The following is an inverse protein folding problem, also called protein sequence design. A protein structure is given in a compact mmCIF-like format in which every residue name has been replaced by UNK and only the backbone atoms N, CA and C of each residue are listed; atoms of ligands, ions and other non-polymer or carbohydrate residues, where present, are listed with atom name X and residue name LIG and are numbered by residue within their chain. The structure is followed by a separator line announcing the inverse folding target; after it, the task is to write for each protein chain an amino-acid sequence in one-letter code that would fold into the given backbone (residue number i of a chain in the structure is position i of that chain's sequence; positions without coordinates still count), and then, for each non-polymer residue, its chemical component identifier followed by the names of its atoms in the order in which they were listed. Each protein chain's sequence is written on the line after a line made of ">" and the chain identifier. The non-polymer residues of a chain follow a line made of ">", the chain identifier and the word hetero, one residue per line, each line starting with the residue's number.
data_IF_193597164780
#
_entry.id   IF_193597164780
#
_cell.length_a   1.000
_cell.length_b   1.000
_cell.length_c   1.000
_cell.angle_alpha   90.00
_cell.angle_beta   90.00
_cell.angle_gamma   90.00
#
_symmetry.space_group_name_H-M   'P 1'
#
loop_
_entity.id
_entity.type
_entity.pdbx_description
1 polymer ?
#
# COMPACT_ATOMS: atom_id res chain seq x y z
N UNK A 1 -24.14 -11.53 15.85
CA UNK A 1 -23.13 -10.05 15.87
C UNK A 1 -22.66 -9.36 14.99
N UNK A 2 -22.95 -8.56 14.42
CA UNK A 2 -22.85 -7.70 13.57
C UNK A 2 -20.94 -7.48 13.46
N UNK A 3 -20.25 -8.18 11.72
CA UNK A 3 -18.82 -7.73 11.27
C UNK A 3 -18.33 -6.00 12.04
N UNK A 4 -17.23 -6.48 12.91
CA UNK A 4 -16.47 -5.13 13.32
C UNK A 4 -16.57 -4.38 12.18
N UNK A 5 -16.60 -3.12 12.57
CA UNK A 5 -16.06 -2.09 11.35
C UNK A 5 -14.73 -1.54 11.61
N UNK A 6 -14.36 -1.29 10.36
CA UNK A 6 -13.07 -0.72 10.38
C UNK A 6 -13.00 0.61 9.36
N UNK A 7 -12.57 1.83 9.61
CA UNK A 7 -12.34 2.43 8.13
C UNK A 7 -10.88 2.46 7.62
N UNK A 8 -10.77 2.06 6.08
CA UNK A 8 -9.67 2.36 5.36
C UNK A 8 -9.45 3.50 5.10
N UNK A 9 -8.93 4.28 5.54
CA UNK A 9 -8.00 5.34 5.15
C UNK A 9 -7.10 6.03 4.10
N UNK A 10 -7.92 5.41 3.23
CA UNK A 10 -7.01 5.45 1.59
C UNK A 10 -8.37 6.65 0.84
N UNK A 11 -7.38 7.45 -0.04
CA UNK A 11 -8.05 7.92 -1.15
C UNK A 11 -8.08 7.19 -2.33
N UNK A 12 -7.14 6.00 -2.61
CA UNK A 12 -6.82 5.16 -3.47
C UNK A 12 -7.81 4.10 -3.84
N UNK A 13 -8.41 3.79 -4.62
CA UNK A 13 -9.65 3.09 -4.86
C UNK A 13 -8.68 1.66 -5.12
N UNK A 14 -7.87 1.54 -5.63
CA UNK A 14 -6.64 0.52 -5.75
C UNK A 14 -6.82 -0.45 -5.03
N UNK A 15 -5.93 0.21 -3.99
CA UNK A 15 -5.91 0.21 -2.36
C UNK A 15 -7.13 -0.41 -1.58
N UNK A 16 -8.02 0.14 -1.46
CA UNK A 16 -8.93 -0.53 -1.34
C UNK A 16 -10.13 -1.45 -2.14
N UNK A 17 -9.93 -1.49 -3.42
CA UNK A 17 -10.13 -3.13 -3.90
C UNK A 17 -9.61 -4.40 -3.26
N UNK A 18 -8.11 -3.83 -3.32
CA UNK A 18 -7.23 -5.03 -2.88
C UNK A 18 -7.36 -5.49 -1.39
N UNK A 19 -7.83 -4.50 -0.29
CA UNK A 19 -7.78 -4.76 0.94
C UNK A 19 -9.05 -5.45 0.84
N UNK A 20 -9.97 -4.72 0.56
CA UNK A 20 -11.77 -5.65 0.22
C UNK A 20 -11.67 -6.84 0.10
N UNK A 21 -10.77 -6.95 -1.00
CA UNK A 21 -10.48 -8.45 -1.60
C UNK A 21 -10.28 -9.58 -0.52
N UNK A 22 -9.02 -9.07 0.28
CA UNK A 22 -7.83 -9.61 1.13
C UNK A 22 -8.79 -9.79 2.68
N UNK A 23 -9.92 -9.21 2.96
CA UNK A 23 -10.48 -9.20 4.23
C UNK A 23 -11.65 -10.20 3.98
N UNK A 24 -12.03 -10.24 2.87
CA UNK A 24 -13.59 -10.75 2.67
C UNK A 24 -14.73 -10.51 3.47
N UNK A 25 -15.28 -11.93 3.94
CA UNK A 25 -16.52 -11.03 4.39
C UNK A 25 -16.01 -11.11 6.29
N UNK A 26 -14.89 -11.06 6.72
CA UNK A 26 -14.39 -11.20 7.92
C UNK A 26 -14.82 -9.85 8.71
N UNK A 27 -14.69 -8.77 7.87
CA UNK A 27 -14.76 -7.43 9.04
C UNK A 27 -15.87 -6.47 7.51
N UNK A 28 -16.63 -5.65 8.17
CA UNK A 28 -16.84 -4.79 7.25
C UNK A 28 -15.97 -3.34 7.27
N UNK A 29 -15.40 -3.65 5.92
CA UNK A 29 -14.45 -2.31 5.70
C UNK A 29 -15.09 -1.04 5.13
N UNK A 30 -14.65 0.14 5.53
CA UNK A 30 -15.47 1.21 5.18
C UNK A 30 -14.38 2.06 4.56
N UNK A 31 -14.68 2.77 3.20
CA UNK A 31 -14.11 3.65 2.85
C UNK A 31 -13.80 5.59 3.53
N UNK A 32 -13.21 6.14 2.39
CA UNK A 32 -13.33 7.54 3.03
C UNK A 32 -15.12 8.44 2.52
N UNK A 33 -15.13 7.45 1.35
CA UNK A 33 -16.55 7.77 1.05
C UNK A 33 -18.01 7.84 1.83
N UNK A 34 -17.54 6.31 2.88
CA UNK A 34 -19.15 5.99 3.53
C UNK A 34 -18.73 6.60 4.99
N UNK A 35 -18.15 7.80 5.65
CA UNK A 35 -18.11 8.58 6.41
C UNK A 35 -18.02 9.84 6.32
N UNK A 36 -18.26 10.89 6.89
CA UNK A 36 -18.47 12.49 6.58
C UNK A 36 -17.01 12.99 6.37
N UNK A 37 -16.78 13.97 5.68
CA UNK A 37 -15.64 14.57 5.28
C UNK A 37 -14.25 14.57 6.45
N UNK A 38 -13.32 13.94 6.29
CA UNK A 38 -12.48 14.33 7.02
C UNK A 38 -11.50 14.85 6.24
N UNK A 39 -10.92 15.61 6.77
CA UNK A 39 -9.31 17.04 5.95
C UNK A 39 -8.01 15.36 6.03
N UNK A 40 -7.52 15.96 4.91
CA UNK A 40 -6.25 14.81 4.31
C UNK A 40 -5.12 15.22 5.28
N UNK A 41 -5.21 13.96 6.37
CA UNK A 41 -3.98 14.99 6.98
C UNK A 41 -2.13 14.53 6.25
N UNK A 42 -1.48 15.52 6.25
CA UNK A 42 -0.19 15.93 5.73
C UNK A 42 0.83 14.33 5.94
N UNK A 43 1.28 13.58 5.02
CA UNK A 43 2.22 12.89 4.85
C UNK A 43 4.02 13.72 4.41
N UNK A 44 4.41 13.99 5.68
CA UNK A 44 5.14 14.96 5.68
C UNK A 44 6.74 13.82 6.40
N UNK A 45 6.17 12.74 6.77
CA UNK A 45 7.32 11.44 7.59
C UNK A 45 8.36 11.16 6.63
N UNK A 46 9.62 11.13 6.82
CA UNK A 46 10.89 9.83 6.26
C UNK A 46 10.20 8.75 5.54
N UNK A 47 9.54 7.81 7.00
CA UNK A 47 9.20 6.36 6.77
C UNK A 47 7.61 6.38 5.86
N UNK A 48 7.46 4.95 5.73
CA UNK A 48 6.03 4.68 5.32
C UNK A 48 5.42 4.42 6.65
N UNK A 49 6.02 3.43 7.34
CA UNK A 49 5.49 3.59 9.03
C UNK A 49 4.99 4.66 9.56
N UNK A 50 5.36 5.56 9.71
CA UNK A 50 5.56 7.07 10.05
C UNK A 50 4.27 7.38 10.28
N UNK A 51 4.35 7.55 8.33
CA UNK A 51 3.13 8.30 7.19
C UNK A 51 1.77 7.57 7.73
N UNK A 52 1.69 5.85 8.19
CA UNK A 52 0.81 5.23 7.99
C UNK A 52 0.18 5.50 9.57
N UNK A 53 1.25 6.02 10.71
CA UNK A 53 0.47 6.18 11.93
C UNK A 53 0.09 7.57 11.79
N UNK A 54 0.70 8.14 11.43
CA UNK A 54 -0.23 9.55 11.05
C UNK A 54 -1.29 9.79 10.46
N UNK A 55 -1.45 9.16 9.50
CA UNK A 55 -3.03 8.65 8.80
C UNK A 55 -3.80 7.82 9.42
N UNK A 56 -3.52 6.92 9.93
CA UNK A 56 -4.46 6.42 10.98
C UNK A 56 -5.22 6.91 12.38
N UNK A 57 -4.01 7.69 12.71
CA UNK A 57 -4.52 8.10 13.90
C UNK A 57 -5.47 9.49 13.92
N UNK A 58 -4.90 10.57 12.75
CA UNK A 58 -6.10 11.39 12.18
C UNK A 58 -7.16 10.50 11.99
N UNK A 59 -7.18 10.00 11.40
CA UNK A 59 -8.93 9.17 10.85
C UNK A 59 -9.24 8.75 12.03
N UNK A 60 -9.13 7.94 12.79
CA UNK A 60 -9.44 7.19 13.99
C UNK A 60 -10.02 8.04 14.85
N UNK A 61 -9.13 9.16 15.43
CA UNK A 61 -10.07 10.47 16.16
C UNK A 61 -10.58 11.20 15.57
N UNK A 62 -10.68 11.56 13.91
CA UNK A 62 -12.06 12.40 13.86
C UNK A 62 -13.56 11.36 13.12
N UNK A 63 -12.96 9.89 12.64
CA UNK A 63 -14.37 9.08 12.45
C UNK A 63 -15.02 8.82 13.53
N UNK A 64 -14.28 8.80 14.54
CA UNK A 64 -14.73 7.78 15.98
C UNK A 64 -14.68 6.19 15.86
N UNK A 65 -14.20 5.79 14.66
CA UNK A 65 -14.10 4.03 14.39
C UNK A 65 -12.37 3.99 14.51
N UNK A 66 -12.26 2.75 14.90
CA UNK A 66 -10.86 1.74 14.08
C UNK A 66 -10.58 2.24 12.90
N UNK A 67 -9.36 2.71 12.93
CA UNK A 67 -8.69 3.17 11.28
C UNK A 67 -7.49 2.86 11.04
N UNK A 68 -8.04 2.14 9.75
CA UNK A 68 -6.10 1.28 9.05
C UNK A 68 -5.98 2.48 7.94
N UNK A 69 -4.80 2.38 8.20
CA UNK A 69 -4.28 3.03 6.81
C UNK A 69 -3.56 2.69 6.62
N UNK A 70 -2.38 2.82 5.58
CA UNK A 70 -1.53 2.51 4.29
C UNK A 70 -1.01 3.71 3.95
N UNK A 71 0.75 3.10 4.05
CA UNK A 71 1.33 3.90 3.33
C UNK A 71 2.47 2.74 2.42
N UNK A 72 2.81 3.38 1.06
CA UNK A 72 3.47 1.93 0.12
C UNK A 72 4.19 2.64 -0.92
N UNK A 73 5.52 2.23 -1.04
CA UNK A 73 5.81 3.12 -2.05
C UNK A 73 6.96 1.72 -2.96
N UNK A 74 7.12 2.27 -3.91
CA UNK A 74 8.93 1.12 -4.79
C UNK A 74 10.13 1.89 -4.33
N UNK A 75 10.98 1.08 -3.64
CA UNK A 75 12.23 1.59 -3.31
C UNK A 75 13.17 0.64 -4.69
N UNK A 76 13.84 1.26 -5.37
CA UNK A 76 14.96 0.81 -6.41
C UNK A 76 16.63 1.23 -5.76
N UNK A 77 17.26 0.15 -5.78
CA UNK A 77 18.58 0.05 -4.93
C UNK A 77 19.53 0.85 -6.07
N UNK A 78 19.17 0.44 -7.33
CA UNK A 78 20.00 1.63 -7.84
C UNK A 78 20.10 3.28 -8.11
N UNK A 79 19.00 3.37 -7.25
CA UNK A 79 18.47 4.75 -7.36
C UNK A 79 18.35 4.68 -5.71
N UNK A 80 18.89 4.12 -5.17
CA UNK A 80 19.53 4.62 -3.17
C UNK A 80 17.81 4.78 -2.81
N UNK A 81 17.05 4.10 -3.09
CA UNK A 81 15.84 3.85 -2.58
C UNK A 81 14.60 4.82 -3.03
N UNK A 82 14.80 5.78 -4.16
CA UNK A 82 13.65 6.29 -4.62
C UNK A 82 13.12 5.63 -5.36
N UNK A 83 11.86 6.19 -5.69
CA UNK A 83 10.99 6.83 -5.45
C UNK A 83 10.56 6.83 -4.08
N UNK A 84 10.39 5.35 -2.86
CA UNK A 84 10.24 5.49 -1.73
C UNK A 84 8.93 5.93 -1.32
N UNK A 85 8.56 6.79 -0.16
CA UNK A 85 7.27 7.52 0.20
C UNK A 85 7.16 8.57 -0.92
N UNK A 86 7.88 9.40 -1.96
CA UNK A 86 7.34 10.00 -2.70
C UNK A 86 6.84 9.08 -4.15
N UNK A 87 6.82 7.89 -4.10
CA UNK A 87 6.10 6.85 -5.18
C UNK A 87 4.55 7.46 -6.18
N UNK A 88 4.06 7.99 -4.91
CA UNK A 88 2.89 8.64 -5.63
C UNK A 88 2.49 10.35 -6.23
N UNK A 89 3.96 10.57 -5.83
CA UNK A 89 3.97 11.94 -6.55
C UNK A 89 5.63 11.61 -6.91
N UNK A 90 5.95 10.71 -7.79
CA UNK A 90 7.27 10.50 -8.45
C UNK A 90 7.38 11.45 -9.54
N UNK A 91 6.09 11.99 -10.38
CA UNK A 91 6.15 12.17 -11.22
C UNK A 91 4.50 12.62 -11.55
N UNK A 92 4.50 14.33 -12.09
CA UNK A 92 3.06 15.02 -12.01
C UNK A 92 2.81 13.73 -13.17
N UNK A 93 1.40 13.92 -13.08
CA UNK A 93 0.39 13.18 -14.19
C UNK A 93 -0.31 11.97 -13.49
N UNK A 94 -0.22 10.59 -14.39
CA UNK A 94 -1.10 9.38 -14.02
C UNK A 94 0.14 8.32 -13.76
N UNK A 95 -0.01 6.87 -13.64
CA UNK A 95 0.99 5.73 -13.17
C UNK A 95 1.93 5.84 -14.57
N UNK A 96 1.54 6.02 -15.94
CA UNK A 96 2.42 5.99 -16.25
C UNK A 96 3.48 6.31 -16.71
N UNK A 97 2.94 8.25 -16.51
CA UNK A 97 4.24 8.86 -16.46
C UNK A 97 5.26 9.04 -15.03
N UNK A 98 5.13 8.01 -14.31
CA UNK A 98 5.43 8.09 -13.26
C UNK A 98 6.31 6.47 -13.64
N UNK A 99 5.91 5.78 -14.15
CA UNK A 99 6.88 4.72 -14.58
C UNK A 99 7.85 4.56 -15.64
N UNK A 100 7.40 5.93 -16.62
CA UNK A 100 8.24 6.21 -17.58
C UNK A 100 9.40 6.71 -17.12
N UNK A 101 9.04 7.61 -16.01
CA UNK A 101 10.09 8.71 -15.21
C UNK A 101 11.11 7.62 -15.00
N UNK A 102 10.56 6.75 -13.98
CA UNK A 102 11.32 5.40 -13.60
C UNK A 102 12.49 5.04 -14.47
N UNK A 103 11.85 4.42 -15.24
CA UNK A 103 12.47 3.49 -16.77
C UNK A 103 13.46 4.57 -17.24
N UNK A 104 13.57 5.74 -17.49
CA UNK A 104 14.33 6.84 -18.39
C UNK A 104 15.62 7.02 -16.85
N UNK A 105 15.09 7.06 -15.70
CA UNK A 105 16.13 7.27 -14.84
C UNK A 105 17.14 5.84 -14.57
N UNK A 106 16.64 4.50 -15.00
CA UNK A 106 17.09 3.79 -15.03
C UNK A 106 18.05 3.05 -16.51
N UNK A 107 18.14 4.15 -17.33
CA UNK A 107 18.47 3.84 -18.59
C UNK A 107 20.27 3.51 -18.21
N UNK A 108 20.52 2.59 -18.89
CA UNK A 108 21.97 2.44 -18.88
C UNK A 108 22.35 1.32 -17.70
N UNK A 109 21.27 1.24 -16.21
CA UNK A 109 21.89 0.54 -15.74
C UNK A 109 21.66 -1.04 -15.86
N UNK A 110 22.67 -1.85 -15.60
CA UNK A 110 22.56 -3.06 -15.99
C UNK A 110 21.55 -3.84 -15.12
N UNK A 111 21.00 -4.94 -15.88
CA UNK A 111 19.60 -5.95 -15.78
C UNK A 111 19.79 -6.23 -13.99
N UNK A 112 21.29 -6.69 -13.75
CA UNK A 112 21.89 -7.25 -12.63
C UNK A 112 21.76 -5.81 -11.50
N UNK A 113 21.60 -4.76 -11.51
CA UNK A 113 21.28 -3.82 -10.76
C UNK A 113 19.97 -3.18 -10.39
N UNK A 114 19.15 -3.71 -11.16
CA UNK A 114 17.87 -3.33 -11.03
C UNK A 114 16.68 -3.58 -10.33
N UNK A 115 17.72 -3.92 -8.97
CA UNK A 115 16.62 -4.68 -7.69
C UNK A 115 15.29 -3.53 -7.54
N UNK A 116 14.82 -3.97 -6.99
CA UNK A 116 14.17 -3.33 -5.90
C UNK A 116 13.12 -3.89 -5.19
N UNK A 117 12.00 -3.54 -3.99
CA UNK A 117 10.79 -3.45 -3.71
C UNK A 117 9.89 -2.73 -3.38
N UNK A 118 8.83 -3.61 -3.44
CA UNK A 118 7.68 -2.65 -3.04
C UNK A 118 7.30 -3.14 -1.31
N UNK A 119 7.34 -1.69 -0.51
CA UNK A 119 6.95 -1.49 0.58
C UNK A 119 5.39 -1.11 1.08
N UNK A 120 4.83 -2.12 1.86
CA UNK A 120 3.39 -1.51 2.58
C UNK A 120 3.72 -1.40 4.12
N UNK A 121 3.60 -0.33 4.97
CA UNK A 121 3.39 -0.48 5.92
C UNK A 121 2.03 -0.25 6.49
N UNK A 122 1.21 -0.85 7.19
CA UNK A 122 -0.13 -0.32 7.37
C UNK A 122 -0.26 -0.23 8.86
N UNK A 123 -1.05 0.76 9.46
CA UNK A 123 -1.21 0.95 10.79
C UNK A 123 -2.63 0.90 11.07
N UNK A 124 -2.92 0.24 12.35
CA UNK A 124 -3.99 0.00 12.99
C UNK A 124 -4.42 1.04 14.00
N UNK A 125 -5.54 2.30 14.34
CA UNK A 125 -5.17 2.74 15.49
C UNK A 125 -6.68 2.85 15.97
N UNK A 126 -6.88 3.06 17.08
CA UNK A 126 -8.32 3.23 18.07
C UNK A 126 -8.68 4.17 18.11
N UNK A 127 -9.69 4.78 18.04
CA UNK A 127 -10.44 6.45 18.21
C UNK A 127 -10.10 6.85 19.53
N UNK A 128 -10.12 6.11 20.56
CA UNK A 128 -9.65 6.45 21.84
C UNK A 128 -8.40 6.78 22.21
N UNK A 129 -7.52 6.81 21.31
CA UNK A 129 -6.24 6.53 21.48
C UNK A 129 -4.97 5.66 21.60
N UNK A 130 -4.14 5.70 21.96
CA UNK A 130 -3.53 4.17 22.59
C UNK A 130 -2.07 4.04 21.83
N UNK A 131 -1.97 2.51 21.88
CA UNK A 131 -0.87 1.91 21.29
C UNK A 131 -1.00 1.84 19.59
N UNK A 132 -0.72 2.25 18.54
CA UNK A 132 -0.75 1.73 17.24
C UNK A 132 -0.08 0.36 16.89
N UNK A 133 -1.13 -0.25 16.23
CA UNK A 133 -0.52 -1.56 15.71
C UNK A 133 0.32 -1.26 14.02
N UNK A 134 1.55 -1.33 14.25
CA UNK A 134 2.32 -1.20 12.67
C UNK A 134 2.48 -2.33 12.00
N UNK A 135 2.11 -3.07 10.79
CA UNK A 135 2.40 -4.47 10.49
C UNK A 135 3.11 -4.01 9.22
N UNK A 136 4.72 -4.36 8.53
CA UNK A 136 5.17 -3.85 7.16
C UNK A 136 5.33 -5.08 6.29
N UNK A 137 4.85 -5.33 5.03
CA UNK A 137 4.95 -6.20 4.15
C UNK A 137 5.82 -5.80 3.32
N UNK A 138 6.90 -6.82 2.67
CA UNK A 138 7.35 -6.30 1.32
C UNK A 138 7.55 -7.15 0.64
N UNK A 139 7.61 -6.75 -0.97
CA UNK A 139 7.87 -7.67 -2.07
C UNK A 139 9.03 -7.43 -2.68
N UNK A 140 9.92 -8.28 -3.27
CA UNK A 140 11.32 -7.89 -3.83
C UNK A 140 11.23 -8.62 -5.29
N UNK A 141 11.80 -8.07 -6.16
CA UNK A 141 11.65 -8.33 -7.13
C UNK A 141 12.68 -7.05 -7.92
N UNK A 142 12.69 -6.53 -9.04
CA UNK A 142 13.44 -5.82 -10.14
C UNK A 142 12.32 -4.99 -10.87
N UNK A 143 13.06 -3.89 -11.45
CA UNK A 143 12.57 -2.96 -12.56
C UNK A 143 12.78 -3.55 -14.21
N UNK A 144 11.67 -4.02 -15.25
CA UNK A 144 11.56 -4.18 -16.04
C UNK A 144 12.32 -3.23 -16.92
N UNK A 145 12.36 -3.58 -18.43
CA UNK A 145 12.81 -2.42 -19.23
C UNK A 145 11.82 -2.22 -19.68
N UNK A 146 10.66 -2.53 -19.85
CA UNK A 146 9.33 -2.50 -20.49
C UNK A 146 8.48 -2.89 -19.51
N UNK A 147 7.33 -2.03 -19.88
CA UNK A 147 6.05 -2.27 -19.34
C UNK A 147 5.09 -3.64 -19.70
N UNK A 148 4.78 -4.84 -19.18
CA UNK A 148 3.52 -5.31 -19.32
C UNK A 148 2.65 -5.84 -18.40
N UNK A 149 1.60 -6.43 -18.76
CA UNK A 149 0.47 -6.67 -18.16
C UNK A 149 -0.85 -5.53 -17.91
N UNK A 150 -1.79 -5.69 -17.71
CA UNK A 150 -2.90 -4.41 -17.47
C UNK A 150 -3.79 -4.32 -16.44
N UNK A 151 -3.51 -5.35 -15.35
CA UNK A 151 -4.31 -5.14 -14.04
C UNK A 151 -3.06 -4.32 -12.97
N UNK A 152 -3.60 -3.86 -11.99
CA UNK A 152 -3.05 -3.39 -10.72
C UNK A 152 -2.91 -2.05 -10.94
N UNK A 153 -2.11 -1.20 -10.52
CA UNK A 153 -1.86 0.62 -10.38
C UNK A 153 -0.43 0.68 -10.22
N UNK A 154 -0.27 1.66 -10.88
CA UNK A 154 1.08 2.44 -10.37
C UNK A 154 2.49 1.82 -11.12
N UNK A 155 3.30 1.25 -10.08
CA UNK A 155 4.61 0.70 -11.02
C UNK A 155 4.15 -0.93 -11.03
N UNK A 156 3.28 -1.57 -11.01
CA UNK A 156 3.05 -2.75 -11.05
C UNK A 156 3.10 -3.28 -12.87
N UNK A 157 2.97 -2.63 -13.85
CA UNK A 157 2.95 -2.85 -15.47
C UNK A 157 4.72 -3.11 -15.25
N UNK A 158 5.82 -2.05 -14.75
CA UNK A 158 7.55 -2.51 -14.46
C UNK A 158 7.95 -3.23 -13.88
N UNK A 159 7.23 -3.49 -12.11
CA UNK A 159 7.95 -4.26 -11.93
C UNK A 159 7.64 -5.90 -11.82
N UNK A 160 8.90 -6.40 -11.90
CA UNK A 160 9.35 -7.76 -12.46
C UNK A 160 9.65 -8.93 -10.79
N UNK A 161 8.55 -10.11 -10.77
CA UNK A 161 8.90 -10.50 -10.08
C UNK A 161 10.40 -12.30 -10.10
N UNK A 162 10.39 -12.96 -9.67
CA UNK A 162 11.36 -14.00 -9.35
C UNK A 162 10.95 -15.12 -10.31
N UNK A 163 9.79 -15.16 -10.61
CA UNK A 163 9.17 -16.02 -11.75
C UNK A 163 9.17 -15.46 -13.13
N UNK A 164 9.47 -14.21 -13.27
CA UNK A 164 9.48 -13.44 -14.15
C UNK A 164 8.44 -13.09 -14.98
N UNK A 165 7.25 -12.86 -14.20
CA UNK A 165 5.57 -12.49 -14.22
C UNK A 165 6.10 -11.00 -13.87
N UNK A 166 5.58 -9.97 -14.68
CA UNK A 166 5.04 -8.66 -13.99
C UNK A 166 3.98 -8.72 -13.04
N UNK A 167 4.37 -7.90 -11.78
CA UNK A 167 2.97 -7.17 -10.62
C UNK A 167 1.71 -7.09 -11.67
N UNK A 168 1.38 -6.49 -12.61
CA UNK A 168 0.04 -5.86 -13.72
C UNK A 168 -0.13 -7.25 -14.42
N UNK A 169 0.57 -9.10 -14.64
CA UNK A 169 0.12 -9.64 -15.06
C UNK A 169 -0.79 -10.95 -14.41
N UNK A 170 -0.52 -10.49 -12.75
CA UNK A 170 -1.01 -11.23 -12.35
C UNK A 170 -2.68 -11.17 -11.90
N UNK A 171 -3.50 -12.37 -11.54
CA UNK A 171 -4.94 -11.79 -10.75
C UNK A 171 -4.97 -10.96 -9.60
N UNK A 172 -6.01 -10.66 -8.85
CA UNK A 172 -6.55 -9.78 -8.02
C UNK A 172 -6.36 -11.23 -6.90
N UNK A 173 -6.12 -12.11 -7.07
CA UNK A 173 -6.01 -13.56 -5.93
C UNK A 173 -4.24 -13.55 -5.95
N UNK A 174 -3.75 -13.61 -7.23
CA UNK A 174 -2.28 -14.17 -6.81
C UNK A 174 -1.35 -12.42 -6.37
N UNK A 175 -1.82 -11.59 -6.60
CA UNK A 175 -1.35 -10.48 -6.16
C UNK A 175 -1.59 -10.30 -4.72
N UNK A 176 -2.76 -10.72 -4.12
CA UNK A 176 -3.04 -10.96 -2.56
C UNK A 176 -2.23 -11.51 -1.98
N UNK A 177 -1.68 -12.71 -2.75
CA UNK A 177 -0.79 -13.96 -2.11
C UNK A 177 0.89 -13.06 -2.33
N UNK A 178 0.76 -12.48 -3.28
CA UNK A 178 2.82 -12.51 -3.37
C UNK A 178 2.85 -10.71 -2.88
N UNK A 179 1.89 -9.55 -3.15
CA UNK A 179 2.02 -8.90 -2.95
C UNK A 179 2.80 -8.27 -1.85
N UNK A 180 3.26 -7.07 -1.35
CA UNK A 180 3.68 -6.42 -0.24
C UNK A 180 2.16 -6.07 0.15
N UNK A 181 1.47 -5.55 0.21
CA UNK A 181 0.01 -5.14 0.63
C UNK A 181 -0.06 -6.73 1.36
N UNK A 182 -0.78 -7.40 0.32
CA UNK A 182 -0.69 -8.78 0.98
C UNK A 182 -0.26 -9.80 1.65
N UNK A 183 1.54 -9.57 2.66
CA UNK A 183 1.94 -9.78 3.35
C UNK A 183 1.73 -8.77 4.25
N UNK A 184 2.02 -7.44 4.29
CA UNK A 184 1.27 -6.36 5.64
C UNK A 184 0.21 -7.01 6.20
N UNK A 185 -1.15 -7.09 4.84
CA UNK A 185 -2.38 -7.54 5.43
C UNK A 185 -2.29 -8.63 6.44
N UNK A 186 -1.28 -9.76 6.01
CA UNK A 186 -1.77 -10.80 6.49
C UNK A 186 -0.93 -11.22 8.06
N UNK A 187 -0.23 -10.02 8.13
CA UNK A 187 0.11 -9.75 9.77
C UNK A 187 -0.26 -8.85 10.69
N UNK A 188 -1.07 -7.77 9.51
CA UNK A 188 -2.25 -6.96 10.39
C UNK A 188 -3.65 -7.82 10.85
N UNK A 189 -3.55 -8.83 10.04
CA UNK A 189 -5.16 -9.57 10.44
C UNK A 189 -5.28 -9.83 11.71
N UNK A 190 -4.22 -10.22 12.59
CA UNK A 190 -5.05 -10.78 14.03
C UNK A 190 -5.15 -9.76 14.57
N UNK A 191 -4.86 -8.52 14.27
CA UNK A 191 -5.19 -7.52 15.23
C UNK A 191 -6.21 -6.78 14.89
N UNK A 192 -6.79 -6.96 13.15
CA UNK A 192 -8.41 -6.65 13.30
C UNK A 192 -9.41 -7.63 13.72
N UNK A 193 -8.68 -8.87 13.61
CA UNK A 193 -9.92 -9.55 14.21
C UNK A 193 -9.96 -9.47 15.73
N UNK A 194 -9.25 -9.17 16.47
CA UNK A 194 -9.36 -8.59 18.04
C UNK A 194 -9.87 -7.45 18.21
N UNK A 195 -10.66 -6.52 17.12
CA UNK A 195 -11.37 -5.45 17.17
C UNK A 195 -12.95 -6.21 17.29
N UNK A 196 -12.89 -7.35 17.29
CA UNK A 196 -14.58 -8.33 17.67
C UNK A 196 -14.69 -8.27 18.87
N UNK A 197 -13.66 -7.98 20.13
CA UNK A 197 -13.78 -7.74 21.61
C UNK A 197 -14.03 -6.72 22.41
N UNK A 198 -14.69 -4.86 21.54
CA UNK A 198 -14.86 -4.26 21.99
C UNK A 198 -16.07 -3.33 21.76
#
# INVERSE_FOLDING_TARGET
>A
MSAPRVLFATTNAGKLRELRGLVGDALEVLGLADVAPIPEPSEDADTFEENAQLKARAYASASGLPALADDSGLCVDALGGRPGVLSARYAPGDDRARYEKLLRELAGVPEAQRTASFRCALALAQPGGGAIQVEVGECRGAIAHAPRGTHGFGYDPVFLLADGRHLAELTSEEKGRLSHRGAAFRLMRPHLLALRGA
#
